data_IF_516731827293
#
_entry.id   IF_516731827293
#
_cell.length_a   1.000
_cell.length_b   1.000
_cell.length_c   1.000
_cell.angle_alpha   90.00
_cell.angle_beta   90.00
_cell.angle_gamma   90.00
#
_symmetry.space_group_name_H-M   'P 1'
#
loop_
_entity.id
_entity.type
_entity.pdbx_description
1 polymer ?
#
# COMPACT_ATOMS: atom_id res chain seq x y z
N UNK A 1 -15.11 31.58 -10.63
CA UNK A 1 -16.34 31.30 -10.62
C UNK A 1 -17.15 30.67 -10.17
N UNK A 2 -17.51 31.51 -8.42
CA UNK A 2 -18.51 30.91 -7.50
C UNK A 2 -19.93 31.41 -8.09
N UNK A 3 -20.31 30.41 -8.07
CA UNK A 3 -21.95 30.21 -8.27
C UNK A 3 -22.70 31.14 -7.87
N UNK A 4 -23.55 32.59 -7.87
CA UNK A 4 -23.92 33.46 -6.72
C UNK A 4 -25.09 32.64 -6.04
N UNK A 5 -25.21 31.68 -5.31
CA UNK A 5 -26.12 30.80 -4.89
C UNK A 5 -25.63 30.33 -3.24
N UNK A 6 -24.42 30.71 -3.34
CA UNK A 6 -23.83 30.07 -1.86
C UNK A 6 -23.34 28.85 -1.68
N UNK A 7 -23.56 27.45 -2.36
CA UNK A 7 -23.38 26.11 -2.60
C UNK A 7 -21.86 26.01 -2.55
N UNK A 8 -20.99 25.54 -1.60
CA UNK A 8 -20.10 25.11 -2.17
C UNK A 8 -19.80 24.09 -3.18
N UNK A 9 -18.30 24.46 -3.99
CA UNK A 9 -18.10 23.72 -4.81
C UNK A 9 -16.80 22.73 -4.43
N UNK A 10 -16.59 21.41 -4.11
CA UNK A 10 -15.64 20.63 -2.97
C UNK A 10 -14.42 20.49 -4.00
N UNK A 11 -13.75 20.64 -3.91
CA UNK A 11 -12.55 20.47 -4.36
C UNK A 11 -11.51 19.25 -3.78
N UNK A 12 -10.49 18.72 -4.33
CA UNK A 12 -9.66 17.98 -3.53
C UNK A 12 -8.21 17.79 -4.83
N UNK A 13 -7.71 18.23 -3.69
CA UNK A 13 -5.80 18.66 -4.54
C UNK A 13 -4.71 17.29 -3.40
N UNK A 14 -4.28 16.52 -4.06
CA UNK A 14 -3.48 15.59 -2.84
C UNK A 14 -1.87 16.25 -3.61
N UNK A 15 -0.89 16.52 -2.65
CA UNK A 15 0.46 16.36 -3.38
C UNK A 15 1.28 15.23 -2.03
N UNK A 16 1.91 14.62 -3.56
CA UNK A 16 2.63 13.35 -2.64
C UNK A 16 4.42 14.28 -2.39
N UNK A 17 4.41 13.77 -1.33
CA UNK A 17 5.81 14.08 -0.28
C UNK A 17 6.86 13.09 -0.60
N UNK A 18 7.78 12.92 -1.32
CA UNK A 18 8.79 12.21 -1.02
C UNK A 18 10.04 12.25 -0.38
N UNK A 19 10.39 11.31 0.72
CA UNK A 19 11.49 11.84 1.73
C UNK A 19 13.36 11.56 0.98
N UNK A 20 12.69 10.68 -0.83
CA UNK A 20 14.08 10.41 -1.44
C UNK A 20 13.87 10.43 -2.92
N UNK A 21 14.58 10.45 -3.37
CA UNK A 21 14.18 10.22 -5.20
C UNK A 21 13.68 9.24 -5.27
N UNK A 22 13.65 7.63 -5.04
CA UNK A 22 13.67 6.70 -4.86
C UNK A 22 13.25 6.16 -3.26
N UNK A 23 12.08 4.87 -3.06
CA UNK A 23 11.86 4.64 -1.90
C UNK A 23 11.63 2.80 -2.36
N UNK A 24 11.95 2.21 -0.90
CA UNK A 24 11.81 0.60 -0.61
C UNK A 24 9.93 0.28 -1.01
N UNK A 25 9.95 -0.73 -1.75
CA UNK A 25 8.38 -0.96 -1.60
C UNK A 25 8.52 -2.96 -1.15
N UNK A 26 7.53 -2.71 -0.34
CA UNK A 26 7.17 -4.19 0.08
C UNK A 26 5.91 -4.58 0.00
N UNK A 27 5.91 -5.99 -0.30
CA UNK A 27 4.28 -6.48 -0.86
C UNK A 27 4.33 -7.71 -0.50
N UNK A 28 3.58 -8.17 0.69
CA UNK A 28 3.03 -9.72 1.25
C UNK A 28 3.21 -10.49 -0.80
N UNK A 29 3.74 -12.10 0.12
CA UNK A 29 3.44 -12.93 -1.52
C UNK A 29 2.45 -13.84 -0.76
N UNK A 30 1.91 -13.83 0.54
CA UNK A 30 0.96 -14.29 0.90
C UNK A 30 -0.71 -13.80 0.66
N UNK A 31 -1.59 -14.82 0.87
CA UNK A 31 -3.02 -14.30 0.86
C UNK A 31 -3.69 -13.17 1.78
N UNK A 32 -4.37 -13.06 1.43
CA UNK A 32 -5.87 -11.75 2.19
C UNK A 32 -6.36 -12.74 2.93
N UNK A 33 -7.13 -11.90 4.35
CA UNK A 33 -8.03 -12.37 4.97
C UNK A 33 -9.14 -12.11 4.33
N UNK A 34 -10.22 -13.10 4.05
CA UNK A 34 -11.67 -13.19 3.81
C UNK A 34 -12.76 -12.75 4.45
N UNK A 35 -12.44 -12.58 5.63
CA UNK A 35 -12.92 -11.70 6.45
C UNK A 35 -14.63 -12.63 7.20
N UNK A 36 -14.52 -13.99 6.65
CA UNK A 36 -15.85 -14.61 6.72
C UNK A 36 -15.56 -16.03 7.45
N UNK A 37 -14.50 -16.69 7.52
CA UNK A 37 -14.45 -18.27 7.89
C UNK A 37 -13.95 -18.22 8.74
N UNK A 38 -12.88 -17.48 9.00
CA UNK A 38 -12.12 -18.28 10.31
C UNK A 38 -12.87 -17.14 11.88
N UNK A 39 -12.20 -17.96 12.45
CA UNK A 39 -12.95 -17.99 13.98
C UNK A 39 -11.89 -16.68 15.06
N UNK A 40 -10.85 -16.10 13.94
CA UNK A 40 -10.05 -15.59 14.52
C UNK A 40 -10.58 -13.92 14.32
N UNK A 41 -11.34 -13.26 15.02
CA UNK A 41 -12.17 -12.39 15.38
C UNK A 41 -11.18 -10.64 15.23
N UNK A 42 -10.01 -10.71 15.43
CA UNK A 42 -8.83 -10.14 15.43
C UNK A 42 -8.56 -9.27 14.19
N UNK A 43 -8.66 -10.56 12.69
CA UNK A 43 -8.10 -10.27 11.15
C UNK A 43 -9.13 -8.79 11.18
N UNK A 44 -8.64 -7.44 10.29
CA UNK A 44 -9.96 -7.33 9.45
C UNK A 44 -10.01 -7.26 8.05
N UNK A 45 -11.21 -7.28 7.44
CA UNK A 45 -11.15 -7.88 6.30
C UNK A 45 -10.08 -7.08 4.86
N UNK A 46 -9.15 -7.91 4.24
CA UNK A 46 -8.33 -8.00 3.77
C UNK A 46 -7.08 -7.63 3.98
N UNK A 47 -6.80 -7.64 5.64
CA UNK A 47 -4.96 -7.91 6.03
C UNK A 47 -4.98 -8.94 5.53
N UNK A 48 -3.17 -9.03 5.45
CA UNK A 48 -2.76 -10.02 4.35
C UNK A 48 -2.46 -11.30 5.65
N UNK A 49 -2.36 -12.14 5.35
CA UNK A 49 -2.37 -13.36 6.39
C UNK A 49 -1.43 -14.27 5.58
N UNK A 50 -0.85 -15.27 6.75
CA UNK A 50 -0.23 -16.22 6.49
C UNK A 50 -0.37 -17.15 7.75
N UNK A 51 -0.33 -18.89 7.22
CA UNK A 51 -0.56 -20.09 8.38
C UNK A 51 0.56 -19.81 8.87
N UNK A 52 0.35 -19.93 10.46
CA UNK A 52 1.02 -19.95 11.37
C UNK A 52 2.37 -20.73 11.42
N UNK A 53 2.59 -21.75 11.01
CA UNK A 53 3.90 -22.69 10.48
C UNK A 53 4.15 -22.59 9.64
N UNK A 54 4.23 -21.72 8.39
CA UNK A 54 4.46 -21.47 7.15
C UNK A 54 5.55 -20.25 6.55
N UNK A 55 6.35 -20.10 6.19
CA UNK A 55 7.42 -18.90 5.56
C UNK A 55 6.48 -18.01 5.31
N UNK A 56 6.28 -16.29 5.93
CA UNK A 56 5.97 -14.95 5.53
C UNK A 56 6.76 -14.58 4.40
N UNK A 57 6.45 -14.85 3.37
CA UNK A 57 7.36 -13.97 1.94
C UNK A 57 7.59 -12.48 1.50
N UNK A 58 8.10 -12.48 1.19
CA UNK A 58 7.60 -10.81 0.93
C UNK A 58 8.49 -10.54 -0.77
N UNK A 59 8.53 -9.45 -1.10
CA UNK A 59 8.89 -9.22 -2.68
C UNK A 59 9.42 -7.84 -1.75
N UNK A 60 10.75 -7.31 -2.04
CA UNK A 60 11.12 -6.04 -2.01
C UNK A 60 11.17 -5.45 -3.56
N UNK A 61 11.04 -3.99 -3.32
CA UNK A 61 11.64 -3.07 -4.60
C UNK A 61 12.19 -1.54 -4.47
N UNK A 62 13.38 -1.55 -4.86
CA UNK A 62 13.59 -0.32 -5.12
C UNK A 62 13.20 0.26 -6.17
N UNK A 63 11.90 1.92 -5.99
CA UNK A 63 11.40 2.34 -7.30
C UNK A 63 11.56 3.72 -6.67
N UNK A 64 11.62 4.36 -8.12
CA UNK A 64 11.26 6.12 -8.08
C UNK A 64 9.87 6.32 -8.11
N UNK A 65 9.41 7.79 -8.20
CA UNK A 65 7.93 8.00 -8.12
C UNK A 65 7.04 7.46 -9.76
N UNK A 66 7.85 7.77 -10.44
CA UNK A 66 6.93 7.05 -12.08
C UNK A 66 7.28 5.33 -11.82
N UNK A 67 7.64 4.76 -10.78
CA UNK A 67 7.75 3.32 -10.96
C UNK A 67 8.73 2.66 -11.68
N UNK A 68 10.19 3.30 -12.07
CA UNK A 68 11.53 2.22 -12.34
C UNK A 68 11.84 2.01 -11.65
N UNK A 69 12.37 0.37 -11.57
CA UNK A 69 12.48 -0.66 -10.27
C UNK A 69 14.49 -0.11 -10.68
N UNK A 70 15.12 0.16 -9.79
CA UNK A 70 16.18 -0.07 -10.00
C UNK A 70 16.98 -1.49 -9.97
N UNK A 71 18.23 -1.62 -10.30
CA UNK A 71 18.92 -2.85 -10.17
C UNK A 71 18.98 -3.61 -8.94
N UNK A 72 18.97 -4.38 -8.02
CA UNK A 72 19.27 -4.54 -6.76
C UNK A 72 20.57 -4.26 -6.16
N UNK A 73 21.18 -3.44 -6.37
CA UNK A 73 22.28 -2.96 -6.18
C UNK A 73 22.20 -2.78 -4.29
N UNK A 74 22.52 -3.89 -3.45
CA UNK A 74 22.57 -3.82 -2.30
C UNK A 74 21.03 -3.90 -1.50
N UNK A 75 20.10 -3.96 -1.99
CA UNK A 75 18.66 -4.80 -0.68
C UNK A 75 19.16 -5.76 -0.34
N UNK A 76 19.46 -5.83 0.74
CA UNK A 76 20.03 -6.30 1.85
C UNK A 76 19.37 -6.75 3.22
#
# INVERSE_FOLDING_TARGET
MQESGGRPITRRLVQPIWPAEQLPGVRALFGSSSGGEDYDEEASKGEAQTNGDGPAEFEIVMADAAGNKLAADNVK
#
